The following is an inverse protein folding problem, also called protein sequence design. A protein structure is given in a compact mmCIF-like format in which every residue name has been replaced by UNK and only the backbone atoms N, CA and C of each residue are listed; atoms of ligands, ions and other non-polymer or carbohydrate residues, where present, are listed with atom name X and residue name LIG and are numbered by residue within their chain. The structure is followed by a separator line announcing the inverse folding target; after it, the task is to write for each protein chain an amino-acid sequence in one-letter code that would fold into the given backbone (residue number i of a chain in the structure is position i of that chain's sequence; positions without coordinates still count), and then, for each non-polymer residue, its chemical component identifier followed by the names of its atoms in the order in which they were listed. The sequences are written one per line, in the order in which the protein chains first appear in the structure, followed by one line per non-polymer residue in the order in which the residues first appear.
data_IF_087210080896
#
_entry.id   IF_087210080896
#
_cell.length_a   1.000
_cell.length_b   1.000
_cell.length_c   1.000
_cell.angle_alpha   90.00
_cell.angle_beta   90.00
_cell.angle_gamma   90.00
#
_symmetry.space_group_name_H-M   'P 1'
#
loop_
_entity.id
_entity.type
_entity.pdbx_description
1 polymer ?
#
# COMPACT_ATOMS: atom_id res chain seq x y z
N UNK A 1 20.80 14.28 10.93
CA UNK A 1 19.46 13.55 10.33
C UNK A 1 18.53 14.96 10.27
N UNK A 2 17.76 14.45 9.55
CA UNK A 2 16.54 15.52 9.49
C UNK A 2 15.19 14.77 9.43
N UNK A 3 14.31 16.02 10.18
CA UNK A 3 12.50 15.79 10.36
C UNK A 3 12.22 15.80 8.96
N UNK A 4 10.91 15.34 8.37
CA UNK A 4 10.21 15.57 7.45
C UNK A 4 8.23 15.20 7.73
N UNK A 5 8.09 16.63 7.86
CA UNK A 5 6.24 16.47 8.09
C UNK A 5 5.47 15.97 7.16
N UNK A 6 4.21 15.82 6.97
CA UNK A 6 3.69 15.57 5.88
C UNK A 6 3.20 16.73 4.90
N UNK A 7 3.46 17.91 5.37
CA UNK A 7 3.38 18.95 4.95
C UNK A 7 4.51 18.91 3.71
N UNK A 8 5.79 19.13 4.34
CA UNK A 8 7.11 19.20 3.77
C UNK A 8 6.73 17.67 2.54
N UNK A 9 7.06 16.74 3.17
CA UNK A 9 6.45 15.42 2.09
C UNK A 9 5.57 15.85 0.90
N UNK A 10 4.39 16.61 0.85
CA UNK A 10 3.55 17.01 -0.03
C UNK A 10 4.03 17.96 -1.02
N UNK A 11 5.35 18.61 -0.28
CA UNK A 11 5.86 20.03 -1.38
C UNK A 11 6.75 19.30 -1.95
N UNK A 12 7.53 18.31 -1.31
CA UNK A 12 8.76 17.62 -1.72
C UNK A 12 8.78 16.60 -3.37
N UNK A 13 7.42 15.70 -3.16
CA UNK A 13 7.39 14.60 -3.61
C UNK A 13 5.89 14.79 -4.59
N UNK A 14 5.94 14.24 -5.87
CA UNK A 14 4.74 14.22 -6.92
C UNK A 14 4.27 13.05 -7.11
N UNK A 15 3.48 12.38 -7.92
CA UNK A 15 2.95 11.05 -8.20
C UNK A 15 3.87 10.38 -9.19
N UNK A 16 4.62 10.95 -9.93
CA UNK A 16 6.13 10.69 -10.74
C UNK A 16 7.22 10.02 -10.28
N UNK A 17 7.61 11.13 -9.47
CA UNK A 17 8.82 11.11 -8.59
C UNK A 17 8.65 9.89 -8.18
N UNK A 18 7.82 9.57 -6.84
CA UNK A 18 7.42 8.02 -6.66
C UNK A 18 7.25 6.85 -7.77
N UNK A 19 6.63 7.03 -8.47
CA UNK A 19 6.67 6.03 -9.57
C UNK A 19 8.35 5.73 -10.58
N UNK A 20 9.04 7.00 -10.65
CA UNK A 20 10.03 6.69 -10.96
C UNK A 20 11.08 6.13 -9.73
N UNK A 21 11.02 6.47 -8.45
CA UNK A 21 12.02 5.82 -7.04
C UNK A 21 11.23 4.26 -7.31
N UNK A 22 9.79 4.15 -7.59
CA UNK A 22 9.54 2.61 -7.51
C UNK A 22 10.29 1.62 -8.43
N UNK A 23 9.72 2.17 -9.58
CA UNK A 23 10.18 1.64 -10.83
C UNK A 23 11.69 1.03 -10.53
N UNK A 24 12.85 2.04 -10.58
CA UNK A 24 14.08 1.93 -10.51
C UNK A 24 14.21 0.68 -9.16
N UNK A 25 13.82 0.98 -8.58
CA UNK A 25 13.88 0.22 -7.17
C UNK A 25 13.47 -1.10 -7.57
N UNK A 26 12.53 -1.82 -7.90
CA UNK A 26 12.16 -2.42 -8.45
C UNK A 26 12.96 -3.46 -9.68
N UNK A 27 13.41 -2.75 -10.45
CA UNK A 27 14.65 -3.46 -11.05
C UNK A 27 15.70 -3.19 -10.22
N UNK A 28 16.41 -2.88 -9.17
CA UNK A 28 17.04 -3.56 -7.98
C UNK A 28 16.89 -4.90 -7.36
N UNK A 29 15.32 -4.56 -6.83
CA UNK A 29 14.74 -6.00 -6.15
C UNK A 29 14.87 -7.04 -7.20
N UNK A 30 15.00 -6.94 -8.38
CA UNK A 30 14.75 -8.23 -9.75
C UNK A 30 16.82 -8.71 -9.74
N UNK A 31 17.29 -7.75 -9.23
CA UNK A 31 18.75 -8.17 -9.34
C UNK A 31 19.05 -8.79 -7.83
N UNK A 32 18.23 -8.57 -6.90
CA UNK A 32 19.24 -9.28 -5.44
C UNK A 32 19.79 -7.83 -4.96
N UNK A 33 19.44 -6.86 -5.59
CA UNK A 33 20.35 -5.84 -4.42
C UNK A 33 18.87 -4.85 -3.24
N UNK A 34 18.20 -5.23 -3.56
CA UNK A 34 17.17 -5.13 -2.48
C UNK A 34 16.21 -5.96 -1.69
N UNK A 35 15.75 -6.00 -0.35
CA UNK A 35 14.98 -6.53 0.30
C UNK A 35 13.58 -5.86 1.34
N UNK A 36 12.31 -6.70 1.07
CA UNK A 36 11.40 -6.52 1.68
C UNK A 36 11.41 -7.30 3.06
N UNK A 37 11.24 -7.07 4.49
CA UNK A 37 11.00 -7.50 5.62
C UNK A 37 9.37 -7.71 5.45
N UNK A 38 8.67 -8.69 5.45
CA UNK A 38 7.09 -9.21 5.91
C UNK A 38 7.13 -8.07 7.39
N UNK A 39 5.40 -8.09 6.70
CA UNK A 39 5.17 -7.02 8.05
C UNK A 39 4.84 -7.88 9.20
N UNK A 40 5.52 -7.42 10.36
CA UNK A 40 5.00 -7.46 11.84
C UNK A 40 4.17 -6.90 12.77
N UNK A 41 3.48 -7.62 14.03
CA UNK A 41 2.46 -7.10 14.33
C UNK A 41 2.32 -7.42 15.83
N UNK A 42 2.75 -6.76 16.94
CA UNK A 42 2.77 -7.21 18.49
C UNK A 42 0.93 -6.48 19.27
N UNK A 43 0.43 -7.16 19.37
CA UNK A 43 -1.53 -7.09 19.82
C UNK A 43 -1.11 -6.63 21.27
N UNK A 44 -1.13 -6.21 22.14
CA UNK A 44 -1.36 -6.00 23.42
C UNK A 44 -2.87 -5.28 23.90
N UNK A 45 -3.74 -6.24 25.03
CA UNK A 45 -5.15 -5.47 25.64
C UNK A 45 -4.63 -4.30 26.40
N UNK A 46 -5.58 -3.12 26.18
CA UNK A 46 -5.47 -1.66 25.92
C UNK A 46 -6.66 -1.03 26.73
N UNK A 47 -7.43 -2.24 27.85
CA UNK A 47 -8.04 -1.96 28.82
C UNK A 47 -9.45 -1.35 28.50
N UNK A 48 -9.48 -1.81 26.78
CA UNK A 48 -11.01 -1.66 26.05
C UNK A 48 -11.11 -3.36 25.97
N UNK A 49 -13.01 -3.58 26.54
CA UNK A 49 -13.40 -4.82 25.78
C UNK A 49 -13.77 -4.94 24.43
N UNK A 50 -13.53 -3.71 23.51
CA UNK A 50 -13.70 -3.94 21.97
C UNK A 50 -12.64 -3.88 21.40
N UNK A 51 -11.39 -4.16 21.70
CA UNK A 51 -10.15 -3.14 21.50
C UNK A 51 -9.01 -3.29 21.92
N UNK A 52 -7.79 -3.64 21.08
CA UNK A 52 -6.53 -4.11 21.27
C UNK A 52 -5.49 -2.74 20.39
N UNK A 53 -4.19 -2.74 21.70
CA UNK A 53 -3.54 -2.08 21.05
C UNK A 53 -2.62 -2.85 19.80
N UNK A 54 -2.59 -2.41 18.91
CA UNK A 54 -1.41 -2.58 18.07
C UNK A 54 -0.29 -2.28 17.58
N UNK A 55 0.33 -2.44 17.67
CA UNK A 55 1.62 -2.23 17.11
C UNK A 55 2.25 -3.22 15.71
N UNK A 56 2.58 -1.87 14.62
CA UNK A 56 3.38 -3.04 13.53
C UNK A 56 4.49 -2.39 12.77
N UNK A 57 5.28 -3.09 12.24
CA UNK A 57 6.21 -2.39 11.41
C UNK A 57 6.79 -3.22 10.32
N UNK A 58 7.65 -2.67 9.21
CA UNK A 58 7.58 -2.84 8.14
C UNK A 58 8.99 -2.73 7.82
N UNK A 59 9.82 -3.50 7.19
CA UNK A 59 11.20 -3.10 6.91
C UNK A 59 11.64 -3.31 4.85
N UNK A 60 12.52 -2.38 4.77
CA UNK A 60 13.29 -2.70 3.61
C UNK A 60 14.55 -2.10 3.40
N UNK A 61 15.67 -2.75 2.21
CA UNK A 61 16.26 -1.66 2.02
C UNK A 61 16.94 -2.07 0.61
N UNK A 62 17.52 -0.90 0.23
CA UNK A 62 17.84 -1.35 -1.04
C UNK A 62 19.40 -0.58 -1.26
N UNK A 63 20.50 -1.63 -1.58
CA UNK A 63 21.54 -1.67 -1.56
C UNK A 63 22.20 -0.55 -2.15
N UNK A 64 22.18 -0.42 -3.21
CA UNK A 64 22.05 0.60 -4.23
C UNK A 64 22.55 2.08 -3.78
N UNK A 65 21.12 2.72 -3.33
CA UNK A 65 21.08 3.69 -2.38
C UNK A 65 21.83 3.46 -1.58
N UNK A 66 22.33 2.78 -0.51
CA UNK A 66 22.81 2.64 0.56
C UNK A 66 22.14 3.10 2.07
N UNK A 67 20.66 2.19 1.69
CA UNK A 67 19.26 3.13 2.66
C UNK A 67 18.77 1.68 3.10
N UNK A 68 18.69 1.75 4.46
CA UNK A 68 17.63 0.70 4.92
C UNK A 68 16.65 1.90 5.60
N UNK A 69 15.04 1.33 5.47
CA UNK A 69 13.76 2.32 6.07
C UNK A 69 13.62 0.91 6.61
N UNK A 70 12.93 1.47 8.17
CA UNK A 70 11.68 0.82 8.77
C UNK A 70 10.52 1.72 8.80
N UNK A 71 9.31 1.68 8.93
CA UNK A 71 8.14 1.94 9.34
C UNK A 71 7.36 1.21 10.48
N UNK A 72 7.12 2.07 10.83
CA UNK A 72 6.27 2.11 12.60
C UNK A 72 5.37 2.33 12.48
N UNK A 73 3.62 1.53 13.06
CA UNK A 73 2.65 2.11 12.82
C UNK A 73 2.24 1.86 14.67
N UNK A 74 1.49 2.77 15.62
CA UNK A 74 1.17 2.57 16.76
C UNK A 74 -0.06 2.67 16.57
N UNK A 75 -1.15 1.97 17.15
CA UNK A 75 -2.64 1.97 16.68
C UNK A 75 -3.69 1.27 17.94
N UNK A 76 -4.97 2.05 18.09
CA UNK A 76 -5.81 1.19 18.90
C UNK A 76 -6.76 1.10 18.10
N UNK A 77 -6.88 -0.53 17.82
CA UNK A 77 -7.68 -0.71 17.25
C UNK A 77 -9.08 -1.48 17.44
N UNK A 78 -10.35 -0.87 17.23
CA UNK A 78 -11.54 -1.81 17.28
C UNK A 78 -12.18 -2.29 16.77
N UNK A 79 -13.30 -2.81 16.82
CA UNK A 79 -14.21 -3.89 16.30
C UNK A 79 -15.94 -3.36 16.64
N UNK A 80 -16.64 -3.76 15.63
CA UNK A 80 -18.18 -3.68 15.76
C UNK A 80 -18.66 -4.82 16.74
N UNK A 81 -19.54 -4.31 17.18
CA UNK A 81 -20.28 -6.15 17.83
C UNK A 81 -19.98 -7.20 17.61
N UNK A 82 -20.49 -7.10 16.01
CA UNK A 82 -20.33 -8.06 15.29
C UNK A 82 -19.58 -8.51 14.78
N UNK A 83 -17.75 -8.35 15.14
CA UNK A 83 -16.65 -8.63 14.82
C UNK A 83 -16.47 -8.53 13.53
N UNK A 84 -17.15 -7.92 12.24
CA UNK A 84 -16.44 -7.52 10.94
C UNK A 84 -15.91 -6.44 10.69
N UNK A 85 -16.48 -5.77 11.39
CA UNK A 85 -15.46 -4.23 10.76
C UNK A 85 -14.37 -4.12 11.78
N UNK A 86 -13.55 -3.67 11.36
CA UNK A 86 -12.51 -2.79 12.03
C UNK A 86 -12.03 -1.18 12.27
N UNK A 87 -11.78 -0.88 13.17
CA UNK A 87 -12.35 0.90 12.90
C UNK A 87 -10.48 1.06 13.76
N UNK A 88 -9.92 1.71 13.08
CA UNK A 88 -8.68 2.03 13.10
C UNK A 88 -8.12 3.59 13.71
N UNK A 89 -7.29 3.01 14.70
CA UNK A 89 -6.95 4.66 14.93
C UNK A 89 -8.33 5.67 15.81
N UNK A 90 -8.48 4.70 16.21
CA UNK A 90 -9.49 4.54 17.61
C UNK A 90 -8.74 5.94 18.92
N UNK A 91 -7.72 5.63 19.13
CA UNK A 91 -6.91 6.48 20.35
C UNK A 91 -5.40 6.51 19.49
N UNK A 92 -4.89 8.15 20.17
CA UNK A 92 -5.42 9.34 20.05
C UNK A 92 -7.05 10.31 19.40
N UNK A 93 -7.82 9.40 18.28
CA UNK A 93 -8.25 9.56 16.99
C UNK A 93 -7.92 9.99 16.05
N UNK A 94 -6.36 9.87 15.89
CA UNK A 94 -5.52 10.42 14.69
C UNK A 94 -4.47 9.05 14.28
N UNK A 95 -3.93 9.14 13.12
CA UNK A 95 -3.15 8.34 12.97
C UNK A 95 -1.63 8.33 13.34
N UNK A 96 -1.21 7.25 14.06
CA UNK A 96 0.69 8.11 14.64
C UNK A 96 0.92 6.50 13.58
N UNK A 97 2.15 7.36 12.99
CA UNK A 97 3.21 6.15 11.94
C UNK A 97 4.11 7.48 11.34
N UNK A 98 5.22 6.34 11.93
CA UNK A 98 6.49 7.38 10.86
C UNK A 98 7.37 6.50 10.57
N UNK A 99 8.42 6.61 9.67
CA UNK A 99 9.42 5.96 9.54
C UNK A 99 10.85 6.63 10.01
N UNK A 100 11.50 6.06 9.73
CA UNK A 100 13.01 6.36 9.86
C UNK A 100 14.16 5.59 9.00
N UNK A 101 15.27 6.16 8.24
CA UNK A 101 15.82 6.46 7.55
C UNK A 101 17.41 5.36 7.78
N UNK A 102 18.02 4.62 7.54
CA UNK A 102 19.35 4.45 7.99
C UNK A 102 20.49 4.32 6.77
N UNK A 103 21.35 4.58 7.15
CA UNK A 103 22.85 4.50 6.21
C UNK A 103 23.51 2.70 6.37
N UNK A 104 22.61 2.31 5.40
CA UNK A 104 23.78 1.30 5.35
C UNK A 104 24.76 0.67 5.36
N UNK A 105 25.29 1.97 5.13
CA UNK A 105 27.24 2.43 4.79
C UNK A 105 27.82 2.11 6.15
N UNK A 106 26.94 2.94 7.25
CA UNK A 106 27.93 3.44 8.73
C UNK A 106 26.85 3.16 9.46
N UNK A 107 25.41 2.58 9.44
CA UNK A 107 24.33 2.99 10.92
C UNK A 107 24.24 3.80 11.26
N UNK A 108 24.30 5.41 10.34
CA UNK A 108 23.58 6.60 10.77
C UNK A 108 22.28 6.52 10.60
N UNK A 109 21.54 7.36 11.32
CA UNK A 109 20.20 7.58 11.38
C UNK A 109 20.06 8.38 10.33
N UNK A 110 19.50 9.08 9.56
CA UNK A 110 19.52 9.65 7.86
C UNK A 110 18.40 10.75 7.97
N UNK A 111 17.33 10.56 8.46
CA UNK A 111 15.46 10.81 8.76
C UNK A 111 14.82 10.24 9.73
N UNK A 112 13.79 10.96 10.10
CA UNK A 112 12.57 10.60 10.68
C UNK A 112 11.80 11.31 10.20
N UNK A 113 10.75 10.12 9.30
CA UNK A 113 9.20 11.05 8.87
C UNK A 113 8.02 10.86 8.92
N UNK A 114 7.25 11.69 8.57
CA UNK A 114 5.44 10.82 8.62
C UNK A 114 5.69 9.87 8.07
N UNK A 115 4.53 9.52 8.30
CA UNK A 115 3.92 7.76 7.03
C UNK A 115 2.98 8.28 5.90
N UNK A 116 2.00 9.58 6.54
CA UNK A 116 0.90 9.46 5.64
C UNK A 116 0.74 10.02 4.63
N UNK A 117 1.03 10.99 4.33
CA UNK A 117 1.36 11.27 2.63
C UNK A 117 2.00 10.44 1.86
N UNK A 118 3.40 10.02 2.40
CA UNK A 118 4.15 8.30 1.80
C UNK A 118 3.47 7.30 1.67
N UNK A 119 2.51 7.16 2.58
CA UNK A 119 1.47 5.53 2.57
C UNK A 119 0.68 6.28 0.99
N UNK A 120 -0.09 7.31 1.10
CA UNK A 120 -0.62 7.57 -0.01
C UNK A 120 0.29 7.76 -1.48
N UNK A 121 1.24 7.95 -1.29
CA UNK A 121 1.93 8.18 -2.99
C UNK A 121 2.85 6.58 -3.30
N UNK A 122 2.95 5.82 -2.22
CA UNK A 122 3.95 4.62 -2.25
C UNK A 122 2.74 3.81 -2.92
N UNK A 123 0.96 3.61 -2.07
CA UNK A 123 0.36 2.66 -2.82
C UNK A 123 0.20 3.15 -3.99
N UNK A 124 -0.32 4.19 -4.36
CA UNK A 124 -0.52 4.98 -5.56
C UNK A 124 0.48 4.84 -7.10
N UNK A 125 1.49 4.89 -6.58
CA UNK A 125 2.68 4.78 -7.43
C UNK A 125 3.13 2.85 -7.62
N UNK A 126 2.74 2.27 -6.58
CA UNK A 126 2.96 0.55 -6.69
C UNK A 126 1.78 0.22 -7.92
N UNK A 127 0.48 1.04 -7.77
CA UNK A 127 -0.50 0.69 -8.62
C UNK A 127 -0.09 1.42 -9.92
N UNK A 128 0.53 2.59 -10.21
CA UNK A 128 0.65 2.86 -11.41
C UNK A 128 1.43 2.12 -12.41
N UNK A 129 2.75 1.36 -11.58
CA UNK A 129 3.46 0.83 -11.79
C UNK A 129 2.53 -1.05 -12.96
N UNK A 130 2.02 -1.50 -11.70
CA UNK A 130 0.98 -2.35 -12.11
C UNK A 130 0.54 -1.97 -13.29
N UNK A 131 0.14 -0.90 -13.73
CA UNK A 131 -0.58 -0.36 -14.70
C UNK A 131 0.37 0.00 -15.80
N UNK A 132 1.57 0.46 -15.23
CA UNK A 132 2.51 0.65 -16.68
C UNK A 132 2.90 -0.91 -17.56
N UNK A 133 2.47 -1.92 -16.52
CA UNK A 133 3.32 -2.94 -17.61
C UNK A 133 2.01 -3.67 -18.05
N UNK A 134 0.76 -3.32 -17.44
CA UNK A 134 -0.41 -4.41 -17.87
C UNK A 134 -1.78 -3.71 -18.17
N UNK A 135 -1.82 -2.41 -17.23
CA UNK A 135 -3.02 -1.34 -17.77
C UNK A 135 -2.66 0.16 -16.93
N UNK A 136 -4.05 0.74 -16.97
CA UNK A 136 -4.12 2.31 -17.19
C UNK A 136 -4.59 2.11 -15.33
N UNK A 137 -3.81 2.82 -14.01
CA UNK A 137 -4.27 3.11 -13.06
C UNK A 137 -3.91 4.28 -12.27
N UNK A 138 -4.45 4.70 -11.16
CA UNK A 138 -4.96 5.77 -9.95
C UNK A 138 -4.80 7.20 -10.41
N UNK A 139 -5.81 7.59 -10.32
CA UNK A 139 -5.97 9.18 -10.61
C UNK A 139 -4.94 9.84 -10.53
N UNK A 140 -4.04 10.53 -10.18
CA UNK A 140 -2.98 11.39 -10.62
C UNK A 140 -1.88 10.22 -11.14
N UNK A 141 -1.50 9.55 -10.15
CA UNK A 141 -0.60 9.02 -10.58
C UNK A 141 -0.81 8.19 -11.89
N UNK A 142 -2.18 7.65 -12.66
CA UNK A 142 -2.56 7.01 -13.54
C UNK A 142 -2.52 8.42 -15.11
N UNK A 143 -2.89 9.53 -14.57
CA UNK A 143 -2.49 10.92 -15.26
C UNK A 143 -0.93 10.95 -15.07
N UNK A 144 0.33 10.59 -14.51
CA UNK A 144 0.97 10.63 -14.65
C UNK A 144 1.63 9.85 -15.84
N UNK A 145 1.07 8.48 -16.03
CA UNK A 145 1.16 7.39 -16.80
C UNK A 145 0.17 7.08 -18.39
N UNK A 146 -1.03 7.90 -18.31
CA UNK A 146 -1.74 8.08 -19.29
C UNK A 146 -2.11 8.86 -19.43
N UNK A 147 -3.25 8.92 -20.62
CA UNK A 147 -4.08 10.09 -20.83
C UNK A 147 -5.29 9.29 -20.61
N UNK A 148 -5.93 10.12 -19.42
CA UNK A 148 -6.97 9.95 -18.60
C UNK A 148 -8.12 11.25 -19.42
N UNK A 149 -9.65 10.61 -19.94
CA UNK A 149 -10.13 11.66 -20.36
C UNK A 149 -11.23 12.27 -19.22
N UNK A 150 -11.93 11.18 -18.75
CA UNK A 150 -12.71 10.98 -17.70
C UNK A 150 -12.77 10.13 -16.48
N UNK A 151 -13.53 10.32 -15.09
CA UNK A 151 -13.16 9.84 -13.64
C UNK A 151 -15.11 9.07 -13.09
N UNK A 152 -14.71 7.78 -13.33
CA UNK A 152 -16.04 7.73 -12.53
C UNK A 152 -16.36 7.38 -11.41
N UNK A 153 -16.60 8.08 -9.78
CA UNK A 153 -16.47 7.94 -8.43
C UNK A 153 -17.69 7.29 -7.93
N UNK A 154 -17.11 6.19 -7.13
CA UNK A 154 -18.49 5.85 -6.16
C UNK A 154 -17.60 5.60 -4.84
N UNK A 155 -18.58 5.91 -3.94
CA UNK A 155 -18.49 5.42 -2.66
C UNK A 155 -19.31 5.44 -1.54
N UNK A 156 -20.35 4.14 -0.38
CA UNK A 156 -21.08 4.15 0.18
C UNK A 156 -21.77 5.65 0.67
N UNK A 157 -20.98 6.43 0.95
CA UNK A 157 -21.20 8.16 2.03
C UNK A 157 -21.05 9.10 0.46
N UNK A 158 -22.13 9.77 0.65
CA UNK A 158 -22.37 10.55 -0.68
C UNK A 158 -21.80 12.11 -0.41
N UNK A 159 -21.02 12.71 0.63
CA UNK A 159 -20.71 13.68 0.98
C UNK A 159 -19.00 13.08 0.99
N UNK A 160 -18.79 11.83 0.89
CA UNK A 160 -17.07 11.63 0.28
C UNK A 160 -17.05 11.52 -1.35
N UNK A 161 -18.06 10.63 -2.02
CA UNK A 161 -17.48 11.03 -3.37
C UNK A 161 -18.29 12.52 -4.31
N UNK A 162 -18.72 13.14 -3.65
CA UNK A 162 -19.44 14.06 -3.73
C UNK A 162 -17.77 15.53 -3.76
N UNK A 163 -17.45 15.29 -2.58
CA UNK A 163 -16.76 15.91 -2.17
C UNK A 163 -15.06 15.93 -3.40
N UNK A 164 -14.75 14.38 -3.26
CA UNK A 164 -13.92 13.77 -3.82
C UNK A 164 -14.24 14.41 -5.08
N UNK A 165 -14.93 13.66 -6.33
CA UNK A 165 -15.31 14.64 -7.07
C UNK A 165 -15.15 15.84 -7.67
N UNK A 166 -15.66 16.90 -6.61
CA UNK A 166 -15.15 18.07 -6.62
C UNK A 166 -13.56 18.50 -6.77
N UNK A 167 -13.38 18.01 -5.60
CA UNK A 167 -11.71 18.40 -5.67
C UNK A 167 -10.78 18.05 -7.08
N UNK A 168 -11.20 16.92 -6.85
CA UNK A 168 -10.42 15.81 -8.25
C UNK A 168 -10.37 16.46 -9.30
N UNK A 169 -11.82 17.32 -9.87
CA UNK A 169 -11.97 17.69 -11.30
C UNK A 169 -11.35 19.13 -11.42
N UNK A 170 -10.77 19.72 -10.14
CA UNK A 170 -10.34 20.90 -10.13
C UNK A 170 -8.74 20.54 -10.44
N UNK A 171 -8.20 19.87 -9.58
CA UNK A 171 -6.90 19.11 -9.05
C UNK A 171 -6.21 19.25 -10.99
N UNK A 172 -7.15 17.99 -11.58
CA UNK A 172 -6.81 17.63 -12.72
C UNK A 172 -7.11 18.01 -13.94
N UNK A 173 -7.75 18.89 -13.90
CA UNK A 173 -8.84 19.63 -15.02
C UNK A 173 -9.11 18.27 -15.60
N UNK A 174 -9.71 17.48 -15.11
CA UNK A 174 -10.44 16.41 -15.95
C UNK A 174 -12.02 16.46 -15.23
N UNK A 175 -13.00 15.59 -16.15
CA UNK A 175 -14.49 15.71 -15.24
C UNK A 175 -14.08 14.34 -14.38
N UNK A 176 -14.60 14.53 -13.15
CA UNK A 176 -14.93 13.26 -12.51
C UNK A 176 -16.51 13.53 -11.46
N UNK A 177 -17.15 12.77 -12.34
CA UNK A 177 -18.43 12.28 -12.00
C UNK A 177 -18.76 11.59 -10.67
N UNK A 178 -19.20 11.56 -9.88
CA UNK A 178 -20.15 10.82 -8.51
C UNK A 178 -21.36 9.89 -9.42
N UNK A 179 -20.92 8.09 -8.53
CA UNK A 179 -22.53 8.07 -8.77
C UNK A 179 -22.70 7.42 -7.74
N UNK A 180 -23.85 6.82 -7.29
CA UNK A 180 -24.57 6.58 -6.35
C UNK A 180 -24.65 4.68 -6.49
N UNK A 181 -24.29 4.06 -6.98
CA UNK A 181 -24.21 2.59 -7.53
C UNK A 181 -22.88 2.66 -8.24
N UNK A 182 -22.12 1.32 -7.54
CA UNK A 182 -20.79 0.97 -8.16
C UNK A 182 -21.37 0.33 -9.43
N UNK A 183 -22.05 -0.56 -10.42
CA UNK A 183 -22.10 -1.07 -11.47
C UNK A 183 -21.94 0.38 -12.72
N UNK A 184 -22.62 1.34 -12.70
CA UNK A 184 -22.30 2.64 -14.13
C UNK A 184 -20.57 2.33 -13.86
N UNK A 185 -19.96 2.86 -12.52
CA UNK A 185 -18.68 2.98 -12.58
C UNK A 185 -17.90 2.40 -13.21
N UNK A 186 -18.27 0.91 -13.21
CA UNK A 186 -17.64 -0.42 -13.47
C UNK A 186 -17.68 -0.18 -15.02
N UNK A 187 -18.97 -0.53 -15.11
CA UNK A 187 -19.34 -0.64 -16.81
C UNK A 187 -18.50 0.44 -17.69
N UNK A 188 -18.37 0.23 -18.97
CA UNK A 188 -17.55 1.12 -20.14
C UNK A 188 -16.05 1.97 -19.08
N UNK A 189 -15.50 1.37 -18.50
CA UNK A 189 -14.89 1.93 -18.17
C UNK A 189 -13.37 1.25 -18.71
N UNK A 190 -12.36 1.73 -18.72
CA UNK A 190 -11.24 0.83 -19.38
C UNK A 190 -10.50 0.61 -18.14
N UNK A 191 -10.26 1.04 -17.09
CA UNK A 191 -9.58 0.80 -15.93
C UNK A 191 -10.66 0.95 -14.90
N UNK A 192 -10.30 0.22 -13.66
CA UNK A 192 -11.37 -0.49 -12.49
C UNK A 192 -10.45 -0.23 -11.08
N UNK A 193 -10.43 0.55 -10.34
CA UNK A 193 -9.59 0.38 -9.33
C UNK A 193 -10.57 0.58 -7.51
N UNK A 194 -10.13 -0.16 -6.88
CA UNK A 194 -10.35 -0.47 -5.69
C UNK A 194 -9.67 -0.12 -4.75
N UNK A 195 -10.02 0.93 -3.42
CA UNK A 195 -8.98 1.59 -2.99
C UNK A 195 -10.05 2.12 -1.28
N UNK A 196 -10.40 0.89 -1.25
CA UNK A 196 -11.34 0.46 0.21
C UNK A 196 -10.48 0.05 1.29
N UNK A 197 -11.13 0.21 2.79
CA UNK A 197 -10.61 -0.51 3.98
C UNK A 197 -11.81 -1.58 3.89
N UNK A 198 -12.86 -1.87 2.88
CA UNK A 198 -14.12 -2.94 3.38
C UNK A 198 -13.77 -3.61 3.51
N UNK A 199 -14.54 -4.77 4.73
CA UNK A 199 -14.19 -6.26 4.76
C UNK A 199 -15.74 -6.55 3.88
N UNK A 200 -16.31 -6.10 3.04
CA UNK A 200 -17.28 -6.88 2.09
C UNK A 200 -16.83 -6.43 1.04
N UNK A 201 -17.08 -7.33 -0.23
CA UNK A 201 -16.61 -7.51 -1.97
C UNK A 201 -17.63 -6.07 -2.18
N UNK A 202 -16.37 -4.73 -3.02
CA UNK A 202 -17.04 -3.46 -3.69
C UNK A 202 -17.67 -4.15 -5.23
N UNK A 203 -16.85 -5.42 -5.62
CA UNK A 203 -17.39 -5.18 -6.90
C UNK A 203 -17.44 -7.14 -7.29
N UNK A 204 -18.99 -7.22 -7.33
CA UNK A 204 -19.08 -8.82 -7.15
C UNK A 204 -20.03 -9.48 -8.51
N UNK A 205 -20.39 -8.36 -9.43
CA UNK A 205 -20.90 -8.95 -10.57
C UNK A 205 -20.03 -8.86 -11.45
N UNK A 206 -19.62 -9.97 -12.08
CA UNK A 206 -18.63 -10.84 -13.12
C UNK A 206 -18.93 -10.16 -14.27
N UNK A 207 -20.21 -9.87 -14.60
CA UNK A 207 -20.96 -9.07 -15.57
C UNK A 207 -20.98 -7.73 -16.23
N UNK A 208 -20.47 -7.01 -15.30
CA UNK A 208 -20.03 -5.21 -15.37
C UNK A 208 -18.72 -5.70 -15.94
N UNK A 209 -17.99 -6.89 -15.91
CA UNK A 209 -16.44 -6.74 -16.65
C UNK A 209 -16.52 -6.96 -17.62
N UNK A 210 -15.87 -5.78 -18.67
CA UNK A 210 -15.65 -6.15 -20.07
C UNK A 210 -14.13 -6.27 -20.99
N UNK A 211 -14.37 -6.91 -22.37
CA UNK A 211 -13.41 -6.97 -22.79
C UNK A 211 -12.31 -5.72 -22.84
N UNK A 212 -10.99 -6.08 -22.35
CA UNK A 212 -10.29 -4.62 -22.37
C UNK A 212 -9.64 -4.07 -21.16
N UNK A 213 -10.52 -4.03 -20.23
CA UNK A 213 -10.54 -3.33 -18.82
C UNK A 213 -9.18 -3.89 -18.09
N UNK A 214 -8.64 -3.25 -17.33
CA UNK A 214 -7.33 -3.29 -16.30
C UNK A 214 -8.84 -2.98 -15.22
N UNK A 215 -8.72 -4.10 -14.23
CA UNK A 215 -8.82 -4.30 -12.64
C UNK A 215 -7.37 -4.27 -11.67
N UNK A 216 -7.87 -3.32 -10.97
CA UNK A 216 -6.60 -3.07 -9.71
C UNK A 216 -7.41 -2.99 -8.03
N UNK A 217 -6.75 -3.70 -7.28
CA UNK A 217 -7.25 -3.63 -5.81
C UNK A 217 -6.56 -3.14 -5.05
N UNK A 218 -6.74 -2.76 -3.85
CA UNK A 218 -5.59 -2.06 -2.53
C UNK A 218 -5.73 -3.36 -1.58
N UNK A 219 -6.79 -4.44 -1.72
CA UNK A 219 -7.41 -5.59 -0.63
C UNK A 219 -8.11 -6.84 -1.28
N UNK A 220 -7.47 -7.70 -0.90
CA UNK A 220 -7.71 -9.45 -1.40
C UNK A 220 -9.33 -9.32 -1.24
N UNK A 221 -10.01 -8.39 -0.73
CA UNK A 221 -11.90 -8.53 -0.15
C UNK A 221 -12.40 -7.53 -1.23
N UNK A 222 -12.00 -7.12 -2.30
CA UNK A 222 -12.51 -5.80 -2.90
C UNK A 222 -13.48 -6.53 -4.39
N UNK A 223 -12.67 -7.46 -4.61
CA UNK A 223 -12.87 -8.03 -5.98
C UNK A 223 -13.80 -9.61 -5.65
N UNK A 224 -15.05 -9.87 -6.14
CA UNK A 224 -15.10 -11.36 -6.26
C UNK A 224 -14.33 -12.38 -6.75
N UNK A 225 -14.03 -13.82 -6.51
CA UNK A 225 -13.45 -14.31 -7.19
C UNK A 225 -13.42 -14.77 -8.35
N UNK A 226 -15.01 -14.58 -8.49
CA UNK A 226 -15.68 -14.80 -9.99
C UNK A 226 -15.11 -14.06 -11.36
N UNK A 227 -14.79 -12.90 -10.60
CA UNK A 227 -14.25 -11.61 -11.56
C UNK A 227 -13.01 -11.90 -11.89
N UNK A 228 -11.92 -12.31 -11.05
CA UNK A 228 -10.43 -12.74 -10.93
C UNK A 228 -10.21 -13.65 -11.98
N UNK A 229 -11.01 -14.81 -11.91
CA UNK A 229 -10.74 -15.94 -12.53
C UNK A 229 -11.24 -15.43 -14.10
N UNK A 230 -11.69 -14.62 -14.49
CA UNK A 230 -12.36 -14.32 -16.01
C UNK A 230 -11.32 -13.75 -16.36
N UNK A 231 -10.15 -12.78 -15.61
CA UNK A 231 -9.07 -12.31 -16.27
C UNK A 231 -8.49 -12.66 -16.79
N UNK A 232 -7.59 -12.29 -18.44
CA UNK A 232 -6.97 -13.61 -19.08
C UNK A 232 -4.99 -12.96 -18.41
N UNK A 233 -5.10 -12.19 -17.44
CA UNK A 233 -3.38 -12.11 -16.79
C UNK A 233 -3.91 -11.46 -15.46
N UNK A 234 -3.93 -11.99 -14.34
CA UNK A 234 -3.52 -11.92 -13.23
C UNK A 234 -2.28 -11.84 -12.73
N UNK A 235 -1.97 -10.41 -11.91
CA UNK A 235 -0.38 -10.18 -11.48
C UNK A 235 -0.52 -9.41 -9.78
N UNK A 236 0.61 -9.34 -9.22
CA UNK A 236 0.31 -8.91 -8.44
C UNK A 236 2.27 -8.02 -7.99
N UNK A 237 2.21 -7.16 -6.73
CA UNK A 237 2.98 -6.45 -6.47
C UNK A 237 4.55 -7.46 -6.05
N UNK A 238 3.96 -8.26 -5.70
CA UNK A 238 5.07 -9.38 -5.13
C UNK A 238 4.62 -10.03 -3.53
N UNK A 239 5.38 -11.02 -3.38
CA UNK A 239 5.12 -11.42 -2.04
C UNK A 239 6.31 -11.60 -0.99
N UNK A 240 6.34 -11.14 0.01
CA UNK A 240 7.11 -10.95 0.73
C UNK A 240 7.30 -12.37 1.94
N UNK A 241 7.30 -13.64 1.26
CA UNK A 241 7.93 -14.86 1.52
C UNK A 241 9.35 -14.93 1.30
N UNK A 242 9.83 -14.25 -0.01
CA UNK A 242 11.79 -14.30 0.33
C UNK A 242 12.56 -14.33 2.00
N UNK A 243 12.87 -15.55 1.62
CA UNK A 243 13.30 -15.82 3.03
C UNK A 243 13.28 -16.05 3.97
N UNK A 244 12.03 -15.73 4.64
CA UNK A 244 11.22 -16.16 5.94
C UNK A 244 10.92 -17.50 5.83
N UNK A 245 11.83 -17.84 6.77
CA UNK A 245 11.70 -19.37 7.27
C UNK A 245 10.83 -19.18 8.81
N UNK A 246 9.35 -19.60 8.83
CA UNK A 246 8.74 -19.64 9.87
C UNK A 246 7.97 -18.79 9.56
N UNK A 247 6.62 -18.69 9.78
CA UNK A 247 5.56 -17.52 9.41
C UNK A 247 3.86 -18.59 10.45
N UNK A 248 3.12 -17.81 10.98
CA UNK A 248 1.97 -18.38 11.32
C UNK A 248 0.85 -18.68 10.60
N UNK A 249 0.02 -20.08 10.28
CA UNK A 249 -0.69 -20.28 9.58
C UNK A 249 -1.47 -19.13 8.97
N UNK A 250 -2.01 -18.96 7.85
CA UNK A 250 -3.28 -17.43 7.18
C UNK A 250 -4.03 -17.39 7.92
N UNK A 251 -4.79 -18.89 8.54
CA UNK A 251 -6.16 -18.78 9.50
C UNK A 251 -5.54 -18.00 10.79
N UNK A 252 -4.15 -18.35 11.15
CA UNK A 252 -3.67 -17.62 12.19
C UNK A 252 -3.09 -15.82 12.38
N UNK A 253 -3.20 -15.78 11.42
CA UNK A 253 -2.41 -14.54 10.85
C UNK A 253 -3.88 -13.44 11.52
N UNK A 254 -3.49 -12.46 12.62
CA UNK A 254 -4.75 -11.49 12.61
C UNK A 254 -4.56 -9.92 11.54
N UNK A 255 -3.06 -10.02 11.70
CA UNK A 255 -2.92 -8.65 10.50
C UNK A 255 -1.24 -8.63 10.06
N UNK A 256 -0.57 -8.78 9.54
CA UNK A 256 0.98 -8.97 9.02
C UNK A 256 0.90 -10.28 8.97
N UNK A 257 2.44 -10.70 8.58
CA UNK A 257 2.92 -11.87 8.19
C UNK A 257 2.81 -12.55 9.67
N UNK A 258 3.58 -11.63 10.83
CA UNK A 258 3.53 -12.65 11.85
C UNK A 258 2.86 -11.92 13.17
N UNK A 259 1.70 -12.59 13.77
CA UNK A 259 1.56 -11.31 15.01
C UNK A 259 1.91 -11.87 16.37
N UNK A 260 2.55 -11.50 17.52
CA UNK A 260 2.18 -11.49 18.59
C UNK A 260 1.38 -11.16 19.69
N UNK A 261 0.63 -12.01 20.41
CA UNK A 261 -0.82 -11.18 21.18
C UNK A 261 -0.27 -11.96 22.31
N UNK A 262 -0.34 -10.65 23.11
CA UNK A 262 -0.69 -10.95 24.64
C UNK A 262 -1.93 -10.74 25.03
N UNK A 263 -2.41 -11.57 26.32
CA UNK A 263 -3.56 -11.40 27.27
C UNK A 263 -3.92 -12.63 27.28
N UNK A 264 -5.33 -12.95 28.33
CA UNK A 264 -5.66 -14.11 28.45
C UNK A 264 -6.32 -14.43 27.37
N UNK A 265 -6.49 -16.00 27.79
CA UNK A 265 -7.62 -16.64 26.38
C UNK A 265 -8.57 -15.91 26.10
N UNK A 266 -9.60 -15.76 26.83
CA UNK A 266 -10.93 -14.80 26.88
C UNK A 266 -10.28 -13.68 25.92
N UNK A 267 -9.72 -12.41 26.47
CA UNK A 267 -8.59 -11.34 25.73
C UNK A 267 -8.52 -11.81 24.20
N UNK A 268 -8.00 -12.32 23.94
CA UNK A 268 -7.35 -13.04 22.51
C UNK A 268 -8.47 -13.30 21.78
N UNK A 269 -9.80 -14.30 22.67
CA UNK A 269 -10.95 -14.56 21.89
C UNK A 269 -11.77 -13.45 21.13
N UNK A 270 -11.70 -12.35 21.72
CA UNK A 270 -12.19 -11.40 20.56
C UNK A 270 -11.37 -10.75 19.85
N UNK A 271 -10.51 -10.94 19.30
CA UNK A 271 -9.89 -9.98 18.47
C UNK A 271 -10.37 -11.10 17.35
N UNK A 272 -11.05 -10.56 16.28
CA UNK A 272 -12.17 -11.00 14.53
C UNK A 272 -10.98 -12.02 14.10
N UNK A 273 -11.27 -13.35 13.91
CA UNK A 273 -10.40 -13.92 12.67
C UNK A 273 -10.55 -13.41 11.43
N UNK A 274 -9.59 -13.11 10.70
CA UNK A 274 -9.95 -12.48 9.10
C UNK A 274 -10.16 -13.74 8.40
N UNK A 275 -11.37 -13.66 7.67
CA UNK A 275 -12.17 -14.49 6.97
C UNK A 275 -10.87 -14.64 5.94
N UNK A 276 -10.73 -15.82 5.46
CA UNK A 276 -9.55 -17.00 4.60
C UNK A 276 -10.00 -16.35 3.26
N UNK A 277 -9.40 -15.52 2.27
CA UNK A 277 -9.52 -15.00 0.81
C UNK A 277 -9.23 -16.59 0.58
N UNK A 278 -10.44 -16.45 -0.79
CA UNK A 278 -10.40 -17.54 -1.81
C UNK A 278 -9.21 -17.33 -2.77
N UNK A 279 -8.55 -16.18 -2.61
CA UNK A 279 -7.73 -15.64 -3.94
C UNK A 279 -6.18 -15.61 -2.88
N UNK A 280 -5.59 -16.66 -3.71
CA UNK A 280 -4.20 -17.04 -3.79
C UNK A 280 -3.36 -16.09 -4.40
N UNK A 281 -3.50 -14.84 -4.59
CA UNK A 281 -2.31 -13.99 -5.00
C UNK A 281 -0.97 -14.65 -5.44
N UNK A 282 -0.39 -15.17 -3.89
CA UNK A 282 0.74 -15.95 -3.89
C UNK A 282 1.36 -16.86 -5.40
N UNK A 283 0.82 -17.52 -6.20
CA UNK A 283 0.67 -18.36 -7.40
C UNK A 283 0.45 -17.28 -8.64
N UNK A 284 0.38 -16.23 -8.38
CA UNK A 284 0.34 -15.14 -10.07
C UNK A 284 1.63 -14.74 -10.32
N UNK A 285 2.04 -14.67 -11.53
CA UNK A 285 3.00 -13.39 -11.69
C UNK A 285 3.67 -12.58 -10.72
N UNK A 286 4.16 -12.21 -10.46
CA UNK A 286 4.86 -10.72 -9.16
C UNK A 286 5.33 -9.60 -10.01
N UNK A 287 5.30 -8.38 -10.09
CA UNK A 287 5.55 -7.63 -10.93
C UNK A 287 7.53 -7.29 -12.20
N UNK A 288 8.10 -8.41 -10.55
CA UNK A 288 9.79 -9.06 -10.70
C UNK A 288 9.54 -9.57 -12.32
N UNK A 289 8.64 -10.87 -12.23
CA UNK A 289 8.24 -11.90 -13.77
C UNK A 289 7.74 -11.00 -14.66
N UNK A 290 6.74 -10.05 -14.63
CA UNK A 290 6.96 -9.19 -15.28
C UNK A 290 7.83 -8.26 -16.13
N UNK A 291 8.66 -8.16 -15.57
CA UNK A 291 9.58 -7.15 -15.49
C UNK A 291 10.92 -7.89 -16.57
N UNK A 292 10.98 -9.23 -15.83
CA UNK A 292 12.07 -9.94 -16.44
C UNK A 292 11.21 -11.15 -17.30
N UNK A 293 9.89 -10.91 -17.72
CA UNK A 293 9.17 -11.79 -19.12
C UNK A 293 8.54 -10.46 -19.34
N UNK A 294 8.72 -9.69 -20.62
CA UNK A 294 8.09 -9.17 -21.30
C UNK A 294 6.49 -9.94 -21.78
N UNK A 295 6.44 -11.56 -22.08
CA UNK A 295 5.51 -12.46 -22.90
C UNK A 295 4.40 -12.70 -21.50
N UNK A 296 4.51 -12.33 -20.33
CA UNK A 296 3.55 -12.25 -19.36
C UNK A 296 2.76 -11.29 -19.28
N UNK A 297 3.26 -10.03 -19.96
CA UNK A 297 2.63 -8.65 -20.19
C UNK A 297 1.34 -8.67 -20.84
N UNK A 298 0.28 -7.76 -20.99
CA UNK A 298 -0.54 -7.81 -22.35
C UNK A 298 -0.34 -7.43 -23.21
N UNK A 299 -0.60 -8.48 -24.57
CA UNK A 299 0.00 -8.55 -25.50
C UNK A 299 -1.39 -8.20 -26.81
N UNK A 300 -2.49 -8.11 -25.79
CA UNK A 300 -3.68 -7.56 -26.91
C UNK A 300 -4.53 -6.58 -25.96
N UNK A 301 -4.76 -5.65 -26.91
CA UNK A 301 -6.27 -4.64 -26.22
C UNK A 301 -7.60 -5.27 -26.01
N UNK A 302 -8.15 -6.54 -26.67
CA UNK A 302 -9.08 -7.08 -25.51
C UNK A 302 -8.96 -8.01 -24.47
N UNK A 303 -7.38 -8.45 -24.20
CA UNK A 303 -7.39 -8.59 -22.74
C UNK A 303 -7.92 -8.16 -21.61
N UNK A 304 -8.25 -8.82 -20.51
CA UNK A 304 -9.02 -8.39 -19.55
C UNK A 304 -7.49 -9.08 -18.41
N UNK A 305 -7.18 -7.47 -17.70
CA UNK A 305 -6.08 -7.81 -16.58
C UNK A 305 -6.74 -7.24 -14.91
N UNK A 306 -6.08 -8.12 -14.30
CA UNK A 306 -6.02 -7.30 -12.67
C UNK A 306 -4.57 -7.70 -12.20
N UNK A 307 -4.05 -6.94 -11.29
CA UNK A 307 -3.46 -6.21 -10.82
C UNK A 307 -4.06 -6.33 -8.78
N UNK A 308 -3.16 -7.08 -8.54
CA UNK A 308 -3.03 -6.86 -6.80
C UNK A 308 -2.22 -6.46 -6.39
N UNK A 309 -2.60 -4.83 -5.59
CA UNK A 309 -1.55 -3.79 -5.25
C UNK A 309 -1.46 -4.22 -3.65
N UNK A 310 -1.16 -5.09 -3.42
CA UNK A 310 -0.83 -5.67 -2.04
C UNK A 310 0.50 -6.74 -2.08
N UNK A 311 1.57 -6.50 -1.25
CA UNK A 311 2.76 -6.67 -0.50
C UNK A 311 3.75 -5.65 -0.93
N UNK A 312 5.24 -6.78 -0.24
CA UNK A 312 6.35 -5.40 -0.63
C UNK A 312 6.73 -4.27 -0.22
N UNK A 313 5.91 -4.11 1.60
CA UNK A 313 5.60 -2.77 1.78
C UNK A 313 6.40 -2.05 2.53
N UNK A 314 7.50 -2.94 3.22
CA UNK A 314 8.42 -1.99 3.61
C UNK A 314 9.76 -1.81 2.45
N UNK A 315 9.77 -2.45 0.87
CA UNK A 315 10.47 -2.23 -0.06
C UNK A 315 9.88 -1.07 0.02
N UNK A 316 8.72 -0.89 -0.34
CA UNK A 316 8.15 0.38 -0.95
C UNK A 316 8.16 1.72 -0.32
N UNK A 317 7.89 1.67 1.05
CA UNK A 317 8.25 2.36 1.92
C UNK A 317 10.09 3.00 1.33
N UNK A 318 10.83 2.28 2.14
CA UNK A 318 12.23 2.66 1.69
C UNK A 318 12.17 3.18 0.25
N UNK A 319 11.49 2.67 -0.81
CA UNK A 319 12.24 3.76 -1.66
C UNK A 319 11.53 5.19 -2.40
N UNK A 320 10.05 5.13 -1.82
CA UNK A 320 9.70 6.67 -1.62
C UNK A 320 10.23 7.36 -0.62
N UNK A 321 10.10 6.35 0.74
CA UNK A 321 11.20 7.73 1.88
C UNK A 321 12.65 7.99 1.05
N UNK A 322 13.75 7.01 0.28
CA UNK A 322 14.80 7.56 0.00
C UNK A 322 14.25 9.05 -0.77
N UNK A 323 13.95 9.10 -1.92
CA UNK A 323 13.32 10.28 -2.67
C UNK A 323 12.95 11.06 -1.89
N UNK A 324 12.39 11.20 -0.72
CA UNK A 324 11.77 12.42 -0.23
C UNK A 324 13.24 13.19 0.64
N UNK A 325 13.87 11.94 1.63
CA UNK A 325 14.86 12.07 1.80
C UNK A 325 16.01 12.90 1.19
N UNK A 326 16.57 12.29 -0.61
CA UNK A 326 17.40 12.82 -1.21
C UNK A 326 16.82 14.29 -1.83
N UNK A 327 15.27 14.50 -2.31
CA UNK A 327 14.66 15.79 -2.71
C UNK A 327 14.99 16.58 -1.93
N UNK A 328 14.21 16.44 -0.35
CA UNK A 328 14.99 17.52 0.73
C UNK A 328 15.79 17.69 0.91
N UNK A 329 16.95 17.08 1.35
CA UNK A 329 18.47 17.23 0.90
C UNK A 329 19.05 18.44 0.23
N UNK A 330 18.76 17.87 -1.40
CA UNK A 330 18.97 18.79 -2.33
C UNK A 330 18.22 19.95 -2.43
N UNK A 331 17.14 20.52 -2.25
CA UNK A 331 16.36 21.45 -1.63
C UNK A 331 16.31 22.65 -0.04
N UNK A 332 17.13 21.78 0.90
CA UNK A 332 17.18 22.35 1.98
C UNK A 332 15.86 22.42 2.69
N UNK A 333 15.13 21.25 2.76
CA UNK A 333 13.61 21.52 3.16
C UNK A 333 13.69 20.32 4.20
N UNK A 334 13.55 20.46 5.41
CA UNK A 334 13.09 19.79 6.45
C UNK A 334 13.87 20.34 7.74
N UNK A 335 13.60 19.88 9.42
CA UNK A 335 14.13 20.41 10.11
C UNK A 335 15.56 19.39 10.47
N UNK A 336 16.35 20.26 10.65
CA UNK A 336 18.00 19.75 11.09
C UNK A 336 18.15 19.62 12.28
N UNK A 337 18.28 17.98 12.97
CA UNK A 337 18.03 17.36 13.76
C UNK A 337 19.87 17.15 14.10
N UNK A 338 20.40 17.30 14.93
CA UNK A 338 21.74 16.31 15.39
C UNK A 338 21.42 14.84 16.06
N UNK A 339 22.64 14.45 15.09
CA UNK A 339 22.72 12.46 15.27
C UNK A 339 22.95 12.69 16.51
N UNK A 340 23.99 13.44 17.37
CA UNK A 340 24.98 12.93 18.33
C UNK A 340 23.52 12.33 19.50
N UNK A 341 22.56 12.77 20.16
CA UNK A 341 21.75 11.99 20.92
C UNK A 341 21.73 10.60 20.88
N UNK A 342 21.45 10.13 19.90
CA UNK A 342 21.18 8.75 19.09
C UNK A 342 22.81 7.87 19.00
N UNK A 343 23.68 9.17 18.95
CA UNK A 343 24.76 7.93 18.77
C UNK A 343 25.23 7.31 20.23
N UNK A 344 25.50 6.29 21.08
CA UNK A 344 26.21 5.82 21.86
C UNK A 344 27.71 5.45 22.16
N UNK A 345 28.31 5.00 23.02
CA UNK A 345 29.77 4.61 23.13
C UNK A 345 29.39 3.90 23.93
N UNK A 346 28.68 2.63 23.81
CA UNK A 346 28.68 1.47 24.89
C UNK A 346 28.77 0.10 23.53
N UNK A 347 29.77 -0.23 24.37
CA UNK A 347 30.58 -1.67 23.78
C UNK A 347 30.16 -2.48 24.56
N UNK A 348 30.32 -3.86 23.99
CA UNK A 348 29.56 -4.65 24.27
C UNK A 348 31.03 -5.73 24.82
#
# INVERSE_FOLDING_TARGET
MIYLSNQNIAQLLTSKDCIEALDEAFHALARGEAISRPRTDVWVPCGRDDGYYRWGSMEGAIEPWGIFCTRMKSDIVTWTREGTDELHCVEPGTFSGFLMLFSTRNGEPLAVMNDGILHHLRVAAGAALGVRYLARAYLPAFCAVRKISQVKVYSPTPAHRETFAKEMSRELAIPVEPFDDPEPVVRGSDIVTTCTDSNKLVVTDPTWIEKGMHLANCSSKEFSFEIVKRCDIVAQVGTETFGAKGGMAESERHHGWASWVVGRPEQQARIPKRPVSNLDFVNYPSLIDLLNNPSMRRTSSAQITFFHNLGLLGFQFAAVAAKAYQTARAKGVGLEMSTAPFLQDIRD
#
